data_IF_570276962251
#
_entry.id   IF_570276962251
#
_cell.length_a   1.000
_cell.length_b   1.000
_cell.length_c   1.000
_cell.angle_alpha   90.00
_cell.angle_beta   90.00
_cell.angle_gamma   90.00
#
_symmetry.space_group_name_H-M   'P 1'
#
loop_
_entity.id
_entity.type
_entity.pdbx_description
1 polymer ?
#
# COMPACT_ATOMS: atom_id res chain seq x y z
N UNK A 1 26.50 -5.76 -21.26
CA UNK A 1 26.49 -6.91 -21.11
C UNK A 1 27.10 -7.08 -19.69
N UNK A 2 27.94 -6.78 -18.64
CA UNK A 2 28.06 -7.36 -17.43
C UNK A 2 26.75 -6.93 -16.44
N UNK A 3 25.74 -5.82 -16.92
CA UNK A 3 24.51 -5.67 -15.81
C UNK A 3 23.53 -7.23 -15.89
N UNK A 4 23.46 -7.23 -17.10
CA UNK A 4 22.51 -8.93 -17.50
C UNK A 4 22.90 -9.94 -16.20
N UNK A 5 24.03 -10.25 -16.37
CA UNK A 5 24.70 -11.53 -15.35
C UNK A 5 24.27 -11.35 -13.86
N UNK A 6 24.53 -10.24 -13.50
CA UNK A 6 24.36 -9.50 -11.99
C UNK A 6 22.83 -9.69 -11.81
N UNK A 7 21.70 -9.59 -12.84
CA UNK A 7 20.12 -9.73 -12.51
C UNK A 7 19.82 -11.22 -12.21
N UNK A 8 20.57 -11.88 -13.18
CA UNK A 8 20.12 -13.43 -12.98
C UNK A 8 20.74 -14.08 -11.86
N UNK A 9 21.96 -13.82 -11.43
CA UNK A 9 22.37 -14.10 -10.22
C UNK A 9 21.69 -13.62 -8.92
N UNK A 10 21.10 -12.42 -8.72
CA UNK A 10 19.97 -11.83 -8.13
C UNK A 10 18.63 -12.48 -7.76
N UNK A 11 18.11 -12.79 -8.80
CA UNK A 11 16.99 -13.79 -9.16
C UNK A 11 17.38 -15.22 -8.73
N UNK A 12 18.34 -15.73 -8.78
CA UNK A 12 19.18 -16.85 -7.82
C UNK A 12 19.20 -16.70 -6.45
N UNK A 13 19.74 -16.08 -6.04
CA UNK A 13 19.27 -15.62 -4.84
C UNK A 13 18.38 -15.13 -4.02
N UNK A 14 17.74 -14.72 -4.57
CA UNK A 14 16.23 -14.40 -4.28
C UNK A 14 15.22 -15.56 -4.10
N UNK A 15 15.40 -16.66 -5.34
CA UNK A 15 14.93 -18.17 -4.71
C UNK A 15 15.61 -18.52 -3.58
N UNK A 16 16.70 -18.97 -3.01
CA UNK A 16 17.74 -19.54 -2.27
C UNK A 16 17.07 -18.93 -1.19
N UNK A 17 17.27 -17.61 -0.81
CA UNK A 17 16.49 -17.15 0.41
C UNK A 17 15.30 -16.91 0.22
N UNK A 18 14.03 -17.22 -0.73
CA UNK A 18 13.42 -17.55 -0.22
C UNK A 18 12.74 -19.33 0.18
N UNK A 19 13.64 -20.02 -0.59
CA UNK A 19 13.54 -21.65 0.02
C UNK A 19 13.79 -21.74 1.35
N UNK A 20 14.89 -20.89 1.90
CA UNK A 20 15.80 -21.35 3.03
C UNK A 20 14.79 -19.94 4.36
N UNK A 21 14.31 -19.10 3.97
CA UNK A 21 13.26 -18.87 4.83
C UNK A 21 11.63 -19.56 4.92
N UNK A 22 10.96 -20.42 3.98
CA UNK A 22 10.47 -21.39 4.10
C UNK A 22 10.25 -22.33 4.80
N UNK A 23 11.85 -22.91 4.51
CA UNK A 23 12.11 -24.15 5.30
C UNK A 23 12.30 -23.87 6.62
N UNK A 24 12.60 -22.56 7.17
CA UNK A 24 12.72 -21.97 8.60
C UNK A 24 11.50 -22.16 9.18
N UNK A 25 10.52 -21.83 8.82
CA UNK A 25 9.48 -21.62 9.96
C UNK A 25 8.43 -20.36 8.87
N UNK A 26 9.44 -19.57 8.06
CA UNK A 26 9.00 -18.27 7.78
C UNK A 26 9.77 -17.09 7.94
N UNK A 27 9.30 -15.78 7.71
CA UNK A 27 9.22 -14.55 8.56
C UNK A 27 9.23 -14.33 9.73
N UNK A 28 8.57 -15.10 10.54
CA UNK A 28 8.51 -15.11 12.30
C UNK A 28 9.68 -15.67 12.89
N UNK A 29 10.37 -16.54 12.50
CA UNK A 29 11.26 -17.11 13.20
C UNK A 29 12.82 -16.87 12.58
N UNK A 30 12.69 -16.20 11.28
CA UNK A 30 13.89 -15.63 10.52
C UNK A 30 13.55 -14.25 10.09
N UNK A 31 13.55 -13.04 10.92
CA UNK A 31 13.24 -11.75 10.12
C UNK A 31 13.98 -10.97 9.85
N UNK A 32 15.78 -11.26 10.00
CA UNK A 32 16.73 -10.88 9.48
C UNK A 32 16.63 -11.67 7.83
N UNK A 33 16.45 -12.86 7.92
CA UNK A 33 16.39 -12.99 6.18
C UNK A 33 15.24 -12.96 5.58
N UNK A 34 14.44 -12.61 6.35
CA UNK A 34 12.65 -11.72 5.49
C UNK A 34 13.41 -10.10 5.13
N UNK A 35 14.23 -9.79 5.95
CA UNK A 35 14.80 -8.23 5.39
C UNK A 35 15.50 -8.29 4.20
N UNK A 36 16.40 -9.77 4.44
CA UNK A 36 17.24 -9.48 3.16
C UNK A 36 16.41 -10.09 1.84
N UNK A 37 15.14 -10.83 1.77
CA UNK A 37 14.33 -11.11 1.19
C UNK A 37 13.91 -9.52 0.39
N UNK A 38 13.30 -8.97 1.33
CA UNK A 38 12.86 -7.78 1.17
C UNK A 38 13.62 -6.78 0.30
N UNK A 39 15.05 -6.43 0.75
CA UNK A 39 15.99 -6.07 0.14
C UNK A 39 16.22 -6.56 -1.08
N UNK A 40 16.26 -7.44 -1.71
CA UNK A 40 16.29 -8.06 -2.63
C UNK A 40 15.32 -7.73 -3.62
N UNK A 41 14.19 -8.26 -3.52
CA UNK A 41 12.96 -7.68 -3.80
C UNK A 41 13.19 -6.17 -4.45
N UNK A 42 13.94 -5.39 -3.69
CA UNK A 42 13.67 -3.79 -4.07
C UNK A 42 14.96 -4.21 -5.30
N UNK A 43 16.17 -4.42 -4.82
CA UNK A 43 16.95 -4.76 -6.09
C UNK A 43 16.68 -4.80 -7.65
N UNK A 44 15.85 -6.00 -7.48
CA UNK A 44 15.25 -6.70 -8.87
C UNK A 44 14.23 -5.47 -8.95
N UNK A 45 13.55 -4.90 -8.94
CA UNK A 45 12.49 -3.96 -9.33
C UNK A 45 13.19 -2.63 -9.62
N UNK A 46 14.47 -2.75 -8.48
CA UNK A 46 14.89 -0.94 -8.98
C UNK A 46 15.77 -1.35 -10.41
N UNK A 47 16.12 -2.85 -10.77
CA UNK A 47 16.84 -2.91 -11.79
C UNK A 47 16.17 -2.44 -13.30
N UNK A 48 14.79 -2.75 -13.24
CA UNK A 48 13.71 -2.91 -14.40
C UNK A 48 13.19 -1.14 -14.02
N UNK A 49 13.66 -0.65 -13.26
CA UNK A 49 12.99 1.04 -12.69
C UNK A 49 11.78 0.75 -12.81
N UNK A 50 11.20 -0.53 -12.21
CA UNK A 50 10.16 -0.44 -11.41
C UNK A 50 9.61 0.03 -9.74
N UNK A 51 8.61 0.86 -9.33
CA UNK A 51 8.24 1.06 -8.33
C UNK A 51 8.03 -0.23 -7.20
N UNK A 52 8.42 -0.13 -5.60
CA UNK A 52 8.47 -1.36 -4.90
C UNK A 52 6.83 -1.58 -4.30
N UNK A 53 5.95 -1.45 -5.47
CA UNK A 53 4.60 -1.93 -5.03
C UNK A 53 4.03 -3.36 -4.85
N UNK A 54 2.85 -3.41 -4.34
CA UNK A 54 2.30 -4.89 -4.40
C UNK A 54 1.91 -5.70 -5.34
N UNK A 55 2.25 -5.02 -6.64
CA UNK A 55 1.57 -5.54 -7.78
C UNK A 55 2.83 -6.26 -8.53
N UNK A 56 3.76 -5.48 -8.50
CA UNK A 56 5.46 -5.85 -8.72
C UNK A 56 5.62 -7.10 -8.13
N UNK A 57 5.70 -6.61 -6.72
CA UNK A 57 6.19 -7.90 -5.34
C UNK A 57 5.12 -9.49 -5.46
N UNK A 58 3.94 -9.21 -6.10
CA UNK A 58 3.05 -10.54 -6.20
C UNK A 58 3.37 -10.78 -7.19
N UNK A 59 3.69 -10.12 -8.59
CA UNK A 59 4.40 -10.82 -9.74
C UNK A 59 5.53 -11.44 -9.35
N UNK A 60 6.22 -10.95 -8.92
CA UNK A 60 7.88 -12.13 -8.21
C UNK A 60 7.60 -13.43 -7.80
N UNK A 61 6.55 -13.17 -6.62
CA UNK A 61 6.12 -14.63 -5.86
C UNK A 61 5.20 -15.56 -6.57
N UNK A 62 4.61 -14.87 -7.72
CA UNK A 62 3.59 -15.96 -8.17
C UNK A 62 4.37 -16.46 -9.48
N UNK A 63 5.34 -16.47 -9.88
CA UNK A 63 6.25 -16.45 -10.88
C UNK A 63 7.32 -17.60 -10.18
N UNK A 64 7.72 -17.70 -9.48
CA UNK A 64 8.70 -18.76 -8.11
C UNK A 64 7.65 -19.65 -7.37
N UNK A 65 6.47 -19.51 -7.30
CA UNK A 65 5.60 -20.74 -6.86
C UNK A 65 4.91 -21.65 -7.47
N UNK A 66 5.19 -21.95 -9.14
CA UNK A 66 4.42 -22.45 -10.47
C UNK A 66 5.79 -23.48 -10.93
N UNK A 67 6.74 -23.97 -11.07
CA UNK A 67 7.39 -25.08 -11.29
C UNK A 67 8.61 -25.66 -10.47
N UNK A 68 9.11 -26.65 -11.14
CA UNK A 68 10.67 -27.10 -10.59
C UNK A 68 12.06 -26.52 -11.63
N UNK A 69 12.00 -26.38 -12.64
CA UNK A 69 12.92 -25.81 -13.48
C UNK A 69 13.32 -24.31 -13.08
N UNK A 70 14.16 -24.00 -12.32
CA UNK A 70 14.70 -23.05 -11.83
C UNK A 70 15.16 -21.66 -12.77
N UNK A 71 15.84 -22.05 -14.05
CA UNK A 71 16.39 -21.34 -14.83
C UNK A 71 15.31 -20.97 -16.01
N UNK A 72 14.06 -21.81 -16.45
CA UNK A 72 12.98 -21.58 -17.16
C UNK A 72 12.24 -20.36 -16.66
N UNK A 73 12.05 -20.35 -14.84
CA UNK A 73 11.33 -19.52 -14.58
C UNK A 73 12.03 -17.67 -14.17
N UNK A 74 13.39 -17.98 -14.24
CA UNK A 74 13.96 -16.54 -14.09
C UNK A 74 14.21 -15.97 -15.25
N UNK A 75 13.95 -16.84 -17.18
CA UNK A 75 14.02 -16.28 -18.67
C UNK A 75 12.41 -15.82 -18.12
N UNK A 76 11.46 -16.60 -18.20
CA UNK A 76 10.05 -15.82 -17.96
C UNK A 76 10.28 -14.45 -16.97
N UNK A 77 10.51 -14.75 -15.65
CA UNK A 77 10.70 -13.68 -15.17
C UNK A 77 11.64 -12.58 -15.56
N UNK A 78 12.29 -12.39 -16.04
CA UNK A 78 13.10 -11.48 -16.57
C UNK A 78 12.39 -10.82 -17.85
N UNK A 79 11.63 -11.44 -18.47
CA UNK A 79 10.34 -11.11 -20.00
C UNK A 79 9.77 -10.76 -19.12
N UNK A 80 8.91 -10.85 -18.55
CA UNK A 80 7.26 -10.41 -17.97
C UNK A 80 8.01 -9.30 -17.10
N UNK A 81 9.22 -8.88 -16.14
CA UNK A 81 9.47 -7.75 -15.59
C UNK A 81 9.97 -6.57 -16.98
N UNK A 82 10.65 -6.86 -17.74
CA UNK A 82 10.60 -6.14 -18.85
C UNK A 82 9.76 -5.57 -19.41
N UNK A 83 8.48 -6.66 -19.86
CA UNK A 83 7.73 -6.17 -20.30
C UNK A 83 6.76 -5.02 -19.25
N UNK A 84 6.66 -5.00 -17.74
CA UNK A 84 6.00 -4.52 -17.02
C UNK A 84 6.65 -3.01 -16.87
N UNK A 85 7.87 -3.13 -17.19
CA UNK A 85 8.86 -1.78 -16.98
C UNK A 85 8.43 -1.13 -17.84
N UNK A 86 8.00 -1.66 -19.65
CA UNK A 86 7.95 -1.18 -20.78
C UNK A 86 6.55 -0.29 -20.49
N UNK A 87 5.17 -1.51 -19.62
CA UNK A 87 4.11 -0.40 -19.83
C UNK A 87 4.21 0.11 -18.70
N UNK A 88 4.92 0.31 -17.62
CA UNK A 88 5.25 1.38 -17.01
C UNK A 88 5.90 2.82 -17.31
N UNK A 89 6.97 2.60 -18.19
CA UNK A 89 7.49 3.43 -18.87
C UNK A 89 6.60 4.24 -19.56
N UNK A 90 5.71 3.95 -20.35
CA UNK A 90 4.58 4.20 -21.39
C UNK A 90 3.66 5.24 -19.79
N UNK A 91 3.34 4.55 -19.49
CA UNK A 91 2.09 5.05 -18.44
C UNK A 91 2.54 6.45 -17.48
N UNK A 92 3.82 6.57 -17.20
CA UNK A 92 4.81 7.26 -16.39
C UNK A 92 4.26 8.59 -17.11
N UNK A 93 4.08 8.91 -17.90
CA UNK A 93 3.97 10.05 -18.45
C UNK A 93 2.21 10.82 -18.88
N UNK A 94 1.55 10.41 -18.31
CA UNK A 94 0.24 9.97 -18.05
C UNK A 94 -0.51 11.14 -16.85
N UNK A 95 -1.16 12.14 -17.51
CA UNK A 95 -1.45 12.87 -16.76
C UNK A 95 -2.15 12.35 -15.08
N UNK A 96 -2.30 12.62 -14.21
CA UNK A 96 -3.11 12.40 -12.50
C UNK A 96 -4.76 11.75 -13.73
N UNK A 97 -5.36 12.07 -14.14
CA UNK A 97 -6.35 12.23 -14.97
C UNK A 97 -6.96 10.75 -15.80
N UNK A 98 -5.96 10.67 -16.19
CA UNK A 98 -5.73 9.77 -17.43
C UNK A 98 -5.56 8.52 -16.51
N UNK A 99 -4.67 8.77 -15.66
CA UNK A 99 -4.40 7.02 -14.61
C UNK A 99 -5.33 6.76 -13.76
N UNK A 100 -6.22 7.99 -13.42
CA UNK A 100 -7.44 7.52 -12.46
C UNK A 100 -8.53 6.91 -13.70
N UNK A 101 -8.68 7.47 -14.52
CA UNK A 101 -9.66 6.87 -15.55
C UNK A 101 -9.57 5.08 -15.64
N UNK A 102 -7.91 4.95 -16.00
CA UNK A 102 -7.46 3.93 -16.39
C UNK A 102 -7.81 2.82 -14.96
N UNK A 103 -7.52 3.58 -13.40
CA UNK A 103 -7.49 2.58 -12.56
C UNK A 103 -9.16 2.46 -12.21
N UNK A 104 -9.88 3.43 -12.77
CA UNK A 104 -11.30 3.10 -12.36
C UNK A 104 -12.00 1.70 -13.68
N UNK A 105 -11.20 1.96 -14.22
CA UNK A 105 -11.89 0.68 -15.75
C UNK A 105 -10.70 -0.46 -14.78
N UNK A 106 -9.79 -0.53 -14.61
CA UNK A 106 -8.83 -1.73 -14.23
C UNK A 106 -9.60 -2.17 -12.56
N UNK A 107 -9.91 -1.41 -11.78
CA UNK A 107 -10.10 -1.54 -10.80
C UNK A 107 -9.37 -1.50 -9.80
N UNK A 108 -7.82 -0.85 -9.90
CA UNK A 108 -6.55 -0.78 -9.46
C UNK A 108 -6.57 0.10 -8.09
N UNK A 109 -6.11 -1.00 -7.05
CA UNK A 109 -5.84 -0.44 -5.86
C UNK A 109 -5.18 1.02 -5.28
N UNK A 110 -5.39 1.73 -4.40
CA UNK A 110 -4.94 2.77 -4.16
C UNK A 110 -3.39 2.57 -3.64
N UNK A 111 -2.59 0.96 -3.44
CA UNK A 111 -1.80 1.30 -3.18
C UNK A 111 -0.46 1.01 -4.50
N UNK A 112 -1.47 0.89 -5.56
CA UNK A 112 -0.67 0.97 -6.47
C UNK A 112 -0.62 2.39 -7.20
N UNK A 113 -1.60 2.98 -7.34
CA UNK A 113 -2.18 4.33 -8.00
C UNK A 113 -1.31 4.97 -7.14
N UNK A 114 -1.55 5.42 -6.24
CA UNK A 114 -0.93 6.54 -5.40
C UNK A 114 0.17 7.13 -5.41
N UNK A 115 1.47 5.98 -5.12
CA UNK A 115 2.79 6.36 -5.38
C UNK A 115 2.88 6.79 -6.92
N UNK A 116 2.00 6.80 -7.82
CA UNK A 116 2.62 7.40 -9.24
C UNK A 116 1.52 8.20 -9.53
N UNK A 117 0.76 8.85 -8.88
CA UNK A 117 0.44 10.46 -8.64
C UNK A 117 0.64 11.47 -7.48
N UNK A 118 1.06 11.15 -6.67
CA UNK A 118 2.13 11.41 -5.55
C UNK A 118 1.19 12.22 -4.32
N UNK A 119 0.36 10.69 -4.40
CA UNK A 119 -0.64 11.48 -3.11
C UNK A 119 -0.21 10.26 -1.87
N UNK A 120 -0.31 10.98 -0.78
CA UNK A 120 0.10 10.15 0.28
C UNK A 120 -1.33 9.08 0.70
N UNK A 121 -0.34 7.85 1.30
CA UNK A 121 -1.68 6.94 2.04
C UNK A 121 -1.72 7.31 3.42
N UNK A 122 -3.30 7.62 3.57
CA UNK A 122 -3.95 7.83 5.04
C UNK A 122 -5.30 7.62 4.75
N UNK A 123 -6.10 7.59 5.89
CA UNK A 123 -7.66 6.99 5.82
C UNK A 123 -8.63 8.01 5.46
N UNK A 124 -8.32 9.08 4.93
CA UNK A 124 -9.16 9.77 4.13
C UNK A 124 -8.82 9.69 2.52
N UNK A 125 -7.73 9.67 2.09
CA UNK A 125 -7.84 9.30 0.66
C UNK A 125 -8.17 7.88 0.42
N UNK A 126 -7.94 7.06 1.48
CA UNK A 126 -8.32 6.25 1.24
C UNK A 126 -9.95 5.95 1.05
N UNK A 127 -10.72 6.29 1.64
CA UNK A 127 -12.24 6.52 1.43
C UNK A 127 -12.19 7.65 0.89
N UNK A 128 -11.70 8.42 0.06
CA UNK A 128 -11.78 9.31 -1.01
C UNK A 128 -11.43 8.46 -2.80
N UNK A 129 -10.90 7.38 -2.65
CA UNK A 129 -10.77 6.72 -3.75
C UNK A 129 -11.24 5.24 -3.99
N UNK A 130 -11.58 4.70 -2.79
CA UNK A 130 -12.24 3.57 -2.80
C UNK A 130 -14.05 3.74 -2.51
N UNK A 131 -14.51 4.72 -1.76
CA UNK A 131 -15.56 5.23 -1.77
C UNK A 131 -16.22 6.11 -2.62
N UNK A 132 -15.57 6.92 -3.00
CA UNK A 132 -16.35 8.16 -3.52
C UNK A 132 -16.03 7.82 -5.02
N UNK A 133 -14.64 7.49 -4.95
CA UNK A 133 -14.28 7.20 -6.82
C UNK A 133 -14.42 5.75 -7.07
N UNK A 134 -13.95 5.04 -6.52
CA UNK A 134 -14.08 3.21 -7.33
C UNK A 134 -15.53 2.77 -7.06
N UNK A 135 -16.42 3.25 -5.93
CA UNK A 135 -17.65 2.79 -5.26
C UNK A 135 -18.91 3.73 -5.95
N UNK A 136 -18.78 5.05 -5.76
CA UNK A 136 -20.09 5.75 -6.26
C UNK A 136 -19.49 6.51 -7.97
N UNK A 137 -18.49 6.68 -8.38
CA UNK A 137 -18.11 6.78 -9.47
C UNK A 137 -18.04 8.58 -10.06
N UNK A 138 -17.75 9.60 -8.55
CA UNK A 138 -17.58 10.76 -8.84
C UNK A 138 -16.86 11.62 -9.92
N UNK A 139 -17.20 12.28 -10.45
CA UNK A 139 -15.85 12.97 -11.11
C UNK A 139 -14.69 13.32 -11.03
N UNK A 140 -13.61 12.73 -12.12
CA UNK A 140 -12.21 12.77 -11.97
C UNK A 140 -11.28 13.75 -11.38
N UNK A 141 -11.77 15.08 -11.81
CA UNK A 141 -11.62 16.16 -11.02
C UNK A 141 -12.02 16.86 -9.78
N UNK A 142 -13.61 16.35 -9.65
CA UNK A 142 -13.56 16.46 -7.64
C UNK A 142 -12.85 15.72 -7.78
N UNK A 143 -12.46 14.27 -7.22
CA UNK A 143 -11.14 13.52 -6.83
C UNK A 143 -9.78 13.96 -6.67
N UNK A 144 -9.73 14.36 -7.82
CA UNK A 144 -8.18 14.42 -7.92
C UNK A 144 -8.13 16.14 -6.87
N UNK A 145 -9.13 17.53 -6.83
CA UNK A 145 -9.22 18.33 -6.18
C UNK A 145 -8.98 17.72 -4.86
N UNK A 146 -10.66 17.06 -4.68
CA UNK A 146 -10.13 16.59 -3.35
C UNK A 146 -8.97 15.70 -2.57
N UNK A 147 -7.97 14.70 -3.11
CA UNK A 147 -6.94 14.17 -2.88
C UNK A 147 -5.85 15.31 -2.59
N UNK A 148 -5.98 16.58 -4.03
CA UNK A 148 -4.59 17.40 -3.38
C UNK A 148 -5.23 18.76 -2.10
N UNK A 149 -6.21 18.35 -2.02
CA UNK A 149 -6.59 19.77 -0.86
C UNK A 149 -6.31 18.56 0.82
N UNK A 150 -6.42 17.38 0.37
CA UNK A 150 -6.32 16.53 1.53
C UNK A 150 -5.04 16.47 1.96
N UNK A 151 -3.82 16.49 1.20
CA UNK A 151 -2.78 16.70 1.40
C UNK A 151 -2.23 17.73 2.01
N UNK A 152 -2.19 18.68 2.08
CA UNK A 152 -2.09 19.45 2.99
C UNK A 152 -2.15 19.55 4.27
N UNK A 153 -0.93 19.86 5.46
CA UNK A 153 -0.47 19.33 6.58
C UNK A 153 -1.50 19.14 7.88
N UNK A 154 -2.37 20.94 7.20
CA UNK A 154 -3.21 21.11 8.20
C UNK A 154 -4.33 20.38 7.81
N UNK A 155 -4.78 20.16 6.76
CA UNK A 155 -6.12 19.47 6.69
C UNK A 155 -5.89 18.03 7.00
N UNK A 156 -4.96 17.34 7.10
CA UNK A 156 -4.67 16.14 7.79
C UNK A 156 -4.63 16.09 9.27
N UNK A 157 -4.32 17.44 10.05
CA UNK A 157 -4.54 16.98 11.04
C UNK A 157 -6.07 17.01 11.66
N UNK A 158 -6.83 17.84 11.06
CA UNK A 158 -8.11 17.91 11.12
C UNK A 158 -8.62 17.02 10.63
N UNK A 159 -8.56 15.86 9.58
CA UNK A 159 -9.15 15.15 9.49
C UNK A 159 -9.40 13.64 10.66
N UNK A 160 -7.88 13.85 10.98
CA UNK A 160 -7.79 12.89 11.83
C UNK A 160 -8.62 13.09 13.10
N UNK A 161 -8.63 14.31 13.53
CA UNK A 161 -9.67 14.88 14.69
C UNK A 161 -10.73 15.03 14.42
N UNK A 162 -11.69 15.08 13.24
CA UNK A 162 -12.98 14.87 13.15
C UNK A 162 -13.05 13.54 12.89
N UNK A 163 -12.11 12.38 12.65
CA UNK A 163 -12.68 11.03 12.26
C UNK A 163 -12.88 10.61 13.61
N UNK A 164 -12.30 10.88 15.16
CA UNK A 164 -12.66 10.69 16.24
C UNK A 164 -13.78 11.59 17.29
N UNK A 165 -14.12 11.85 16.05
CA UNK A 165 -15.69 12.51 16.94
C UNK A 165 -17.02 12.00 16.28
N UNK A 166 -17.69 11.34 17.20
CA UNK A 166 -18.73 10.37 16.72
C UNK A 166 -20.19 11.35 17.34
N UNK A 167 -20.03 12.50 17.84
CA UNK A 167 -21.45 12.96 18.15
C UNK A 167 -21.11 14.74 17.96
N UNK A 168 -22.06 15.22 16.82
CA UNK A 168 -22.10 16.63 16.96
C UNK A 168 -20.73 17.76 16.15
N UNK A 169 -20.08 16.52 15.07
CA UNK A 169 -18.97 16.88 14.67
C UNK A 169 -19.25 17.93 14.02
N UNK A 170 -20.11 18.43 13.30
CA UNK A 170 -20.68 19.59 12.71
C UNK A 170 -20.88 21.05 13.43
N UNK A 171 -20.28 20.83 14.51
CA UNK A 171 -20.42 22.20 15.17
C UNK A 171 -18.74 22.46 15.75
N UNK A 172 -17.72 21.66 15.44
CA UNK A 172 -16.32 21.51 15.63
C UNK A 172 -15.34 22.63 14.65
N UNK A 173 -14.18 23.12 14.95
CA UNK A 173 -13.34 23.74 14.13
C UNK A 173 -12.81 23.24 13.52
N UNK A 174 -12.55 21.55 13.60
CA UNK A 174 -12.24 20.62 12.40
C UNK A 174 -13.01 20.43 11.54
N UNK A 175 -14.40 20.55 11.54
CA UNK A 175 -15.37 20.73 10.19
C UNK A 175 -15.27 22.06 9.77
N UNK A 176 -15.38 23.03 10.30
CA UNK A 176 -15.55 24.27 9.74
C UNK A 176 -13.97 24.75 9.39
N UNK A 177 -13.12 24.31 9.64
CA UNK A 177 -11.80 24.71 9.21
C UNK A 177 -11.91 23.64 7.34
N UNK A 178 -12.05 22.24 7.21
CA UNK A 178 -11.69 21.44 6.24
C UNK A 178 -13.19 21.61 5.33
N UNK A 179 -14.01 22.30 5.55
CA UNK A 179 -15.57 22.44 4.88
C UNK A 179 -14.96 24.16 4.18
N UNK A 180 -14.34 24.90 5.19
CA UNK A 180 -13.72 26.42 4.32
C UNK A 180 -12.40 25.71 3.43
N UNK A 181 -11.67 24.73 3.56
CA UNK A 181 -10.59 24.49 2.69
C UNK A 181 -11.25 23.89 1.51
N UNK A 182 -12.52 23.87 1.24
CA UNK A 182 -13.45 23.31 0.22
C UNK A 182 -13.13 21.84 -0.24
N UNK A 183 -13.02 20.91 1.12
CA UNK A 183 -13.19 19.48 1.10
C UNK A 183 -14.66 19.08 0.83
N UNK A 184 -15.42 18.58 -0.02
CA UNK A 184 -16.47 18.03 -0.28
C UNK A 184 -17.06 16.92 0.54
N UNK A 185 -16.24 15.88 0.49
CA UNK A 185 -16.37 14.56 0.95
C UNK A 185 -16.19 14.36 2.72
N UNK A 186 -16.20 15.18 3.80
CA UNK A 186 -16.30 15.37 4.78
C UNK A 186 -16.99 14.70 5.79
N UNK A 187 -18.16 15.34 5.27
CA UNK A 187 -19.37 14.72 5.83
C UNK A 187 -19.54 13.00 5.81
N UNK A 188 -19.26 12.61 4.19
CA UNK A 188 -19.39 10.97 3.95
C UNK A 188 -18.52 10.83 4.53
N UNK A 189 -17.43 11.17 4.55
CA UNK A 189 -16.02 10.31 5.42
C UNK A 189 -16.35 10.31 6.87
N UNK A 190 -17.02 11.20 7.50
CA UNK A 190 -17.26 10.74 8.80
C UNK A 190 -18.47 9.98 9.14
N UNK A 191 -19.47 9.96 7.80
CA UNK A 191 -20.66 9.19 8.41
C UNK A 191 -20.08 7.46 7.91
N UNK A 192 -19.19 7.39 7.00
CA UNK A 192 -18.30 6.03 6.63
C UNK A 192 -17.71 5.98 8.01
N UNK A 193 -16.98 6.71 8.83
CA UNK A 193 -16.19 6.30 10.02
C UNK A 193 -17.42 5.40 11.03
N UNK A 194 -18.44 6.32 11.14
CA UNK A 194 -19.64 5.75 11.69
C UNK A 194 -20.03 4.44 11.55
N UNK A 195 -20.34 4.19 10.39
CA UNK A 195 -20.75 3.21 10.17
C UNK A 195 -19.41 1.79 10.06
N UNK A 196 -18.45 2.25 9.56
CA UNK A 196 -17.38 1.17 10.11
C UNK A 196 -17.38 0.87 11.59
N UNK A 197 -17.26 2.03 12.74
CA UNK A 197 -17.57 1.61 14.36
C UNK A 197 -18.26 1.30 14.44
N UNK A 198 -19.39 1.82 13.99
CA UNK A 198 -20.79 0.55 14.73
C UNK A 198 -20.90 -0.60 14.26
N UNK A 199 -20.48 -1.23 13.07
CA UNK A 199 -20.14 -2.34 12.34
C UNK A 199 -19.81 -3.81 13.12
N UNK A 200 -18.72 -3.03 14.23
CA UNK A 200 -19.03 -3.78 15.73
C UNK A 200 -19.79 -4.89 16.16
N UNK A 201 -20.56 -4.26 15.91
CA UNK A 201 -22.05 -5.22 16.00
C UNK A 201 -23.00 -5.54 14.70
N UNK A 202 -22.77 -6.63 13.83
CA UNK A 202 -23.48 -7.92 13.52
C UNK A 202 -22.89 -8.27 12.86
N UNK A 203 -22.80 -9.94 12.57
CA UNK A 203 -23.10 -10.86 12.02
C UNK A 203 -21.89 -11.49 11.36
N UNK A 204 -21.89 -12.53 11.45
CA UNK A 204 -20.56 -13.46 10.62
C UNK A 204 -20.20 -13.28 9.31
N UNK A 205 -21.16 -12.92 8.18
CA UNK A 205 -20.47 -12.73 7.11
C UNK A 205 -19.39 -11.46 6.85
N UNK A 206 -19.16 -10.59 7.61
CA UNK A 206 -18.80 -9.52 7.76
C UNK A 206 -17.08 -9.67 8.06
N UNK A 207 -16.80 -10.74 8.65
CA UNK A 207 -15.34 -10.86 9.46
C UNK A 207 -14.53 -11.14 8.35
N UNK A 208 -14.87 -12.15 7.37
CA UNK A 208 -13.97 -12.26 6.22
C UNK A 208 -12.94 -10.78 5.52
N UNK A 209 -14.18 -10.30 4.95
CA UNK A 209 -14.16 -8.56 4.45
C UNK A 209 -13.31 -7.91 5.42
N UNK A 210 -13.95 -7.72 6.68
CA UNK A 210 -13.01 -6.93 7.50
C UNK A 210 -11.44 -7.14 7.86
N UNK A 211 -11.56 -8.57 7.88
CA UNK A 211 -10.01 -8.90 8.35
C UNK A 211 -9.23 -9.02 7.25
N UNK A 212 -9.80 -8.71 5.88
CA UNK A 212 -9.06 -8.25 4.55
C UNK A 212 -8.63 -6.87 4.93
N UNK A 213 -9.52 -5.88 4.80
CA UNK A 213 -9.54 -4.56 5.28
C UNK A 213 -8.51 -4.44 6.52
N UNK A 214 -8.54 -4.79 7.53
CA UNK A 214 -7.88 -4.98 8.60
C UNK A 214 -5.95 -5.61 8.37
N UNK A 215 -6.30 -6.48 7.51
CA UNK A 215 -4.70 -7.07 7.15
C UNK A 215 -4.03 -6.01 6.37
N UNK A 216 -4.96 -5.78 5.32
CA UNK A 216 -4.17 -4.44 3.87
C UNK A 216 -3.92 -3.21 4.86
N UNK A 217 -4.53 -2.67 6.17
CA UNK A 217 -4.62 -1.19 6.79
C UNK A 217 -3.06 -1.83 7.71
N UNK A 218 -3.07 -3.15 8.02
CA UNK A 218 -2.03 -3.52 9.06
C UNK A 218 -0.51 -3.95 8.00
N UNK A 219 -0.72 -4.50 6.57
CA UNK A 219 0.22 -3.82 5.82
C UNK A 219 0.96 -2.74 5.34
N UNK A 220 -0.34 -1.97 5.53
CA UNK A 220 0.34 -0.51 5.01
C UNK A 220 0.71 0.45 6.51
N UNK A 221 0.48 -0.16 7.65
CA UNK A 221 1.25 0.17 8.65
C UNK A 221 2.77 -0.27 8.63
N UNK A 222 3.17 -1.76 8.63
CA UNK A 222 3.87 -2.13 8.29
C UNK A 222 5.01 -1.30 7.17
N UNK A 223 4.33 -1.12 5.76
CA UNK A 223 5.27 -0.31 4.82
C UNK A 223 5.37 0.59 4.92
N UNK A 224 4.76 1.38 5.72
CA UNK A 224 5.02 2.70 6.02
C UNK A 224 6.56 2.63 7.30
N UNK A 225 6.43 1.64 8.50
CA UNK A 225 7.64 1.39 9.35
C UNK A 225 8.62 1.12 8.91
N UNK A 226 8.22 0.53 7.52
CA UNK A 226 9.71 0.01 6.44
C UNK A 226 10.46 1.79 5.90
N UNK A 227 9.19 2.13 5.31
CA UNK A 227 9.71 3.86 4.34
C UNK A 227 10.30 4.42 5.54
N UNK A 228 10.28 4.17 6.83
CA UNK A 228 11.34 5.67 7.86
C UNK A 228 12.23 4.98 8.03
N UNK A 229 12.51 3.49 8.70
CA UNK A 229 13.35 2.81 8.25
C UNK A 229 14.64 2.67 7.44
N UNK A 230 13.82 2.95 6.19
CA UNK A 230 14.63 2.92 5.26
C UNK A 230 15.76 5.09 5.01
N UNK A 231 14.52 5.74 5.73
CA UNK A 231 14.82 7.09 5.64
C UNK A 231 15.84 7.22 6.98
N UNK A 232 16.34 6.10 7.54
CA UNK A 232 17.76 6.51 9.08
C UNK A 232 16.46 6.65 10.00
N UNK A 233 15.60 6.13 10.54
CA UNK A 233 15.00 6.46 11.73
C UNK A 233 14.83 5.44 12.75
N UNK A 234 15.04 5.93 13.46
CA UNK A 234 15.09 4.83 14.66
C UNK A 234 13.99 4.04 15.13
N UNK A 235 14.25 2.57 15.56
CA UNK A 235 12.91 1.72 15.21
C UNK A 235 11.78 2.27 16.02
N UNK A 236 11.99 3.13 16.93
CA UNK A 236 10.80 3.49 18.38
C UNK A 236 10.02 4.38 17.37
N UNK A 237 10.98 5.66 16.74
CA UNK A 237 10.15 6.91 16.13
C UNK A 237 9.89 6.18 14.54
N UNK A 238 10.33 4.97 14.13
CA UNK A 238 9.73 4.38 12.85
C UNK A 238 8.50 3.87 13.16
N UNK A 239 8.33 3.72 14.58
CA UNK A 239 6.89 2.23 15.22
C UNK A 239 6.07 3.45 15.40
N UNK A 240 6.72 5.02 15.69
CA UNK A 240 5.88 5.83 16.33
C UNK A 240 4.78 6.52 15.02
N UNK A 241 5.91 6.74 14.01
CA UNK A 241 5.35 7.48 12.63
C UNK A 241 4.28 6.64 11.93
N UNK A 242 4.46 4.97 11.87
CA UNK A 242 3.63 4.13 11.04
C UNK A 242 2.35 3.87 12.17
N UNK A 243 2.23 3.93 13.10
CA UNK A 243 0.98 3.95 14.02
C UNK A 243 1.15 2.33 14.86
N UNK A 244 2.61 1.67 14.62
CA UNK A 244 2.78 0.40 15.18
C UNK A 244 3.34 0.78 16.41
N UNK A 245 3.42 1.54 17.37
CA UNK A 245 3.09 1.81 18.75
C UNK A 245 3.42 0.54 19.69
N UNK A 246 1.97 -0.31 19.59
CA UNK A 246 1.85 -1.35 20.28
C UNK A 246 2.35 -2.93 19.19
N UNK A 247 3.59 -3.30 20.79
CA UNK A 247 4.36 -4.32 20.28
C UNK A 247 3.60 -5.45 19.60
N UNK A 248 2.49 -5.63 20.58
CA UNK A 248 1.86 -7.39 19.90
C UNK A 248 1.10 -6.97 18.56
N UNK A 249 0.82 -5.77 18.25
CA UNK A 249 0.38 -5.05 17.08
C UNK A 249 1.46 -4.98 16.33
N UNK A 250 2.05 -4.58 16.42
CA UNK A 250 3.58 -4.67 15.31
C UNK A 250 4.51 -5.91 15.69
N UNK A 251 3.80 -6.97 16.40
CA UNK A 251 4.71 -8.67 15.57
C UNK A 251 3.39 -8.99 14.74
N UNK A 252 2.02 -8.40 15.62
CA UNK A 252 0.75 -9.43 14.04
C UNK A 252 1.14 -8.79 12.62
N UNK A 253 1.25 -7.66 12.82
CA UNK A 253 1.15 -6.68 11.51
C UNK A 253 2.79 -7.54 10.81
N UNK A 254 3.62 -7.56 11.55
CA UNK A 254 4.94 -7.87 10.69
C UNK A 254 4.43 -9.59 10.24
N UNK A 255 3.96 -10.28 11.37
CA UNK A 255 3.42 -11.64 10.81
C UNK A 255 2.62 -11.53 9.38
N UNK A 256 1.74 -11.00 9.60
CA UNK A 256 0.54 -10.66 8.62
C UNK A 256 1.01 -10.27 6.63
N UNK A 257 2.22 -8.80 7.27
CA UNK A 257 2.97 -8.46 5.65
C UNK A 257 3.87 -9.72 5.55
N UNK A 258 4.14 -10.45 6.31
CA UNK A 258 4.97 -11.73 5.83
C UNK A 258 4.66 -12.90 4.76
N UNK A 259 3.23 -12.39 5.86
CA UNK A 259 2.58 -14.81 4.98
C UNK A 259 1.29 -14.18 4.08
N UNK A 260 0.85 -13.31 3.94
CA UNK A 260 -0.20 -12.55 3.30
C UNK A 260 1.14 -11.68 2.02
#
# INVERSE_FOLDING_TARGET
MEHIYDIKETLKNYCRINTELSLEGGPTHNGEKYLQKVKTEKNILSYFGLPLTSKYIKLIWNTFDLTYNLNDNITLMLDELQRKSREYQSSKNANISDKLLHALENKREAFDLFPEIDIDLNLYTLFVYNEMFLAKHHAVDIIISELQKASAKECLSNIYQLSLLSKKYENSDYYSFLTQKGLFFVNDFVNWCKLRDNQKYNSTYDLSTKNEDAIQSLSLAFRLFLHYKQKGYSNEKAKKHSGLTNERVFKIVQYVYTHT
#
